data_IF_197651872750
#
_entry.id   IF_197651872750
#
_cell.length_a   1.000
_cell.length_b   1.000
_cell.length_c   1.000
_cell.angle_alpha   90.00
_cell.angle_beta   90.00
_cell.angle_gamma   90.00
#
_symmetry.space_group_name_H-M   'P 1'
#
loop_
_entity.id
_entity.type
_entity.pdbx_description
1 polymer ?
#
# COMPACT_ATOMS: atom_id res chain seq x y z
N UNK A 1 43.74 6.52 -22.54
CA UNK A 1 42.61 7.38 -23.31
C UNK A 1 42.16 5.78 -24.57
N UNK A 2 40.45 5.43 -23.62
CA UNK A 2 39.79 4.58 -24.44
C UNK A 2 38.53 4.72 -23.82
N UNK A 3 37.34 5.03 -25.15
CA UNK A 3 36.41 5.66 -24.83
C UNK A 3 35.16 4.85 -24.81
N UNK A 4 34.15 5.80 -23.57
CA UNK A 4 33.00 5.42 -22.83
C UNK A 4 32.29 5.99 -24.35
N UNK A 5 31.32 4.74 -24.51
CA UNK A 5 30.03 4.74 -25.45
C UNK A 5 29.15 5.31 -24.46
N UNK A 6 28.65 7.05 -24.92
CA UNK A 6 27.59 7.39 -24.63
C UNK A 6 26.42 6.76 -25.48
N UNK A 7 25.18 6.22 -24.53
CA UNK A 7 23.95 5.99 -25.15
C UNK A 7 22.97 5.94 -23.94
N UNK A 8 23.01 7.23 -23.05
CA UNK A 8 21.51 7.34 -22.16
C UNK A 8 20.71 8.12 -23.05
N UNK A 9 19.91 7.26 -23.86
CA UNK A 9 18.54 8.35 -24.38
C UNK A 9 18.09 8.77 -23.29
N UNK A 10 18.21 10.17 -22.79
CA UNK A 10 17.21 11.12 -21.78
C UNK A 10 16.15 10.89 -22.18
N UNK A 11 14.91 10.34 -21.69
CA UNK A 11 13.65 10.30 -21.49
C UNK A 11 13.42 11.89 -21.40
N UNK A 12 12.59 12.40 -22.02
CA UNK A 12 12.54 13.98 -21.65
C UNK A 12 11.73 14.20 -20.50
N UNK A 13 12.28 15.42 -19.46
CA UNK A 13 11.68 15.24 -18.25
C UNK A 13 10.34 15.26 -18.27
N UNK A 14 9.67 14.49 -17.14
CA UNK A 14 8.08 14.39 -16.96
C UNK A 14 7.18 15.52 -17.10
N UNK A 15 6.83 15.93 -17.62
CA UNK A 15 5.39 16.53 -17.77
C UNK A 15 4.94 16.95 -16.35
N UNK A 16 4.54 18.54 -15.92
CA UNK A 16 4.43 18.88 -14.31
C UNK A 16 3.08 18.91 -14.48
N UNK A 17 2.70 17.00 -14.32
CA UNK A 17 0.77 17.36 -13.94
C UNK A 17 0.63 16.15 -13.23
N UNK A 18 -0.42 17.20 -12.43
CA UNK A 18 -1.07 16.38 -10.84
C UNK A 18 -1.31 15.17 -11.63
N UNK A 19 -0.67 14.21 -10.21
CA UNK A 19 -1.21 13.12 -9.73
C UNK A 19 -2.94 12.86 -10.05
N UNK A 20 -3.04 13.52 -9.45
CA UNK A 20 -4.80 13.52 -9.17
C UNK A 20 -5.31 13.95 -10.37
N UNK A 21 -4.90 13.78 -11.83
CA UNK A 21 -5.87 14.56 -13.06
C UNK A 21 -5.16 13.62 -14.11
N UNK A 22 -4.17 13.23 -13.91
CA UNK A 22 -3.59 11.82 -15.12
C UNK A 22 -4.22 11.15 -15.30
N UNK A 23 -4.75 10.63 -14.64
CA UNK A 23 -5.72 9.31 -14.00
C UNK A 23 -7.08 9.10 -15.41
N UNK A 24 -7.01 10.90 -16.06
CA UNK A 24 -7.98 11.27 -16.85
C UNK A 24 -8.21 11.12 -18.36
N UNK A 25 -6.82 11.03 -18.56
CA UNK A 25 -6.66 10.91 -20.08
C UNK A 25 -7.20 9.32 -20.93
N UNK A 26 -7.47 9.76 -22.08
CA UNK A 26 -8.03 8.16 -23.03
C UNK A 26 -7.12 8.35 -24.34
N UNK A 27 -7.60 7.54 -25.02
CA UNK A 27 -6.90 7.32 -26.39
C UNK A 27 -7.58 8.11 -27.26
N UNK A 28 -7.53 9.08 -28.05
CA UNK A 28 -8.09 10.02 -29.04
C UNK A 28 -9.37 10.97 -28.15
N UNK A 29 -9.29 11.23 -27.26
CA UNK A 29 -10.05 12.23 -26.17
C UNK A 29 -9.89 13.33 -26.57
N UNK A 30 -10.89 14.41 -26.73
CA UNK A 30 -11.07 15.81 -27.09
C UNK A 30 -10.80 16.09 -25.51
N UNK A 31 -10.40 17.60 -25.25
CA UNK A 31 -10.31 18.57 -24.18
C UNK A 31 -11.88 18.84 -23.99
N UNK A 32 -12.63 18.89 -24.56
CA UNK A 32 -13.89 18.91 -23.84
C UNK A 32 -14.08 17.57 -23.00
N UNK A 33 -14.17 16.68 -23.25
CA UNK A 33 -14.30 15.22 -22.81
C UNK A 33 -13.25 15.40 -21.47
N UNK A 34 -12.15 15.24 -21.96
CA UNK A 34 -11.23 15.68 -20.48
C UNK A 34 -11.24 16.28 -19.54
N UNK A 35 -12.42 17.71 -19.91
CA UNK A 35 -12.50 18.77 -18.95
C UNK A 35 -13.53 18.10 -18.07
N UNK A 36 -14.67 17.82 -18.94
CA UNK A 36 -16.29 17.66 -18.47
C UNK A 36 -15.62 16.24 -17.66
N UNK A 37 -14.73 15.34 -17.46
CA UNK A 37 -14.38 14.20 -16.69
C UNK A 37 -13.91 15.07 -15.19
N UNK A 38 -12.89 15.58 -15.55
CA UNK A 38 -12.08 16.22 -14.57
C UNK A 38 -13.26 17.15 -13.50
N UNK A 39 -14.19 18.49 -14.22
CA UNK A 39 -14.66 18.72 -13.43
C UNK A 39 -15.60 18.20 -13.06
N UNK A 40 -16.34 16.73 -13.57
CA UNK A 40 -17.19 16.01 -13.33
C UNK A 40 -17.23 15.32 -11.55
N UNK A 41 -15.77 15.14 -11.52
CA UNK A 41 -15.65 14.12 -10.65
C UNK A 41 -15.42 15.38 -8.99
N UNK A 42 -14.83 16.75 -9.67
CA UNK A 42 -14.91 17.32 -8.64
C UNK A 42 -16.73 17.88 -8.14
N UNK A 43 -17.54 17.86 -9.11
CA UNK A 43 -18.89 18.06 -8.85
C UNK A 43 -19.59 16.95 -7.96
N UNK A 44 -19.17 16.06 -8.26
CA UNK A 44 -19.87 14.52 -7.67
C UNK A 44 -19.55 14.74 -5.89
N UNK A 45 -18.49 15.06 -5.44
CA UNK A 45 -17.84 15.63 -4.11
C UNK A 45 -18.67 16.94 -3.42
N UNK A 46 -18.16 18.13 -4.41
CA UNK A 46 -18.83 19.04 -4.20
C UNK A 46 -20.20 19.29 -3.52
N UNK A 47 -20.86 19.16 -2.28
CA UNK A 47 -22.32 19.31 -1.93
C UNK A 47 -23.17 20.46 -2.30
N UNK A 48 -22.21 21.55 -2.08
CA UNK A 48 -22.71 23.09 -1.58
C UNK A 48 -22.63 23.85 -3.60
N UNK A 49 -22.22 23.42 -4.39
CA UNK A 49 -21.33 23.84 -5.47
C UNK A 49 -20.89 25.40 -5.50
N UNK A 50 -20.19 25.25 -4.15
CA UNK A 50 -19.27 26.63 -3.74
C UNK A 50 -17.49 26.22 -3.81
N UNK A 51 -17.66 24.46 -4.39
CA UNK A 51 -15.78 24.34 -4.41
C UNK A 51 -15.83 23.07 -3.69
N UNK A 52 -14.86 22.24 -4.20
CA UNK A 52 -14.65 21.19 -3.09
C UNK A 52 -13.57 21.44 -1.84
N UNK A 53 -14.26 21.53 -0.53
CA UNK A 53 -13.76 21.67 0.12
C UNK A 53 -13.43 20.53 1.48
N UNK A 54 -12.98 20.56 2.41
CA UNK A 54 -12.51 19.63 3.74
C UNK A 54 -13.39 19.39 4.27
N UNK A 55 -14.94 19.34 4.45
CA UNK A 55 -16.05 19.45 4.59
C UNK A 55 -16.98 18.31 3.67
N UNK A 56 -16.73 18.81 2.58
CA UNK A 56 -17.58 17.66 1.57
C UNK A 56 -16.58 16.55 1.27
N UNK A 57 -14.95 16.65 1.77
CA UNK A 57 -14.49 15.60 2.21
C UNK A 57 -14.18 14.40 2.95
N UNK A 58 -14.47 14.92 3.84
CA UNK A 58 -14.98 14.49 5.38
C UNK A 58 -16.31 13.94 5.35
N UNK A 59 -17.62 14.53 4.31
CA UNK A 59 -18.87 13.82 4.70
C UNK A 59 -18.70 12.68 3.13
N UNK A 60 -17.93 13.03 2.38
CA UNK A 60 -18.18 11.83 1.41
C UNK A 60 -17.16 10.50 2.25
N UNK A 61 -16.09 10.70 2.56
CA UNK A 61 -15.75 9.76 3.07
C UNK A 61 -16.86 9.19 4.35
N UNK A 62 -17.57 9.44 5.09
CA UNK A 62 -18.11 9.31 6.49
C UNK A 62 -19.33 8.36 5.63
N UNK A 63 -20.01 9.26 4.25
CA UNK A 63 -20.77 8.25 3.51
C UNK A 63 -20.67 6.83 2.86
N UNK A 64 -19.33 7.18 2.10
CA UNK A 64 -18.90 5.71 1.96
C UNK A 64 -17.80 4.83 3.18
N UNK A 65 -17.68 4.88 4.25
CA UNK A 65 -17.19 4.48 5.48
C UNK A 65 -18.51 3.36 5.63
N UNK A 66 -19.92 4.54 5.71
CA UNK A 66 -21.44 3.95 5.93
C UNK A 66 -21.85 3.14 4.97
N UNK A 67 -21.59 3.25 3.83
CA UNK A 67 -21.97 1.79 3.17
C UNK A 67 -20.60 0.72 3.11
N UNK A 68 -19.60 0.93 2.85
CA UNK A 68 -18.80 -0.39 2.97
C UNK A 68 -19.31 -0.89 4.05
N UNK A 69 -19.29 -0.22 5.17
CA UNK A 69 -20.22 -1.26 6.79
C UNK A 69 -21.10 -1.91 6.33
N UNK A 70 -21.73 -1.11 6.00
CA UNK A 70 -23.03 -1.60 5.29
C UNK A 70 -23.14 -2.79 4.81
N UNK A 71 -22.25 -3.00 3.49
CA UNK A 71 -21.97 -3.94 2.88
C UNK A 71 -21.22 -5.22 3.48
N UNK A 72 -20.72 -4.87 4.23
CA UNK A 72 -19.73 -5.99 5.07
C UNK A 72 -20.69 -6.61 5.76
N UNK A 73 -21.45 -6.13 6.70
CA UNK A 73 -22.37 -6.46 7.31
C UNK A 73 -23.51 -7.35 6.87
N UNK A 74 -23.54 -6.69 5.30
CA UNK A 74 -25.09 -7.34 4.70
C UNK A 74 -24.20 -8.72 4.23
N UNK A 75 -23.24 -8.66 4.38
CA UNK A 75 -22.10 -10.10 3.79
C UNK A 75 -22.05 -11.38 4.65
N UNK A 76 -22.25 -10.97 5.84
CA UNK A 76 -21.97 -11.68 7.18
C UNK A 76 -22.97 -12.04 8.14
N UNK A 77 -24.11 -10.66 7.92
CA UNK A 77 -25.44 -11.36 8.75
C UNK A 77 -26.31 -12.80 8.08
N UNK A 78 -26.22 -13.07 6.64
CA UNK A 78 -26.39 -14.82 6.14
C UNK A 78 -25.79 -15.74 7.07
N UNK A 79 -24.87 -15.73 7.59
CA UNK A 79 -23.84 -16.39 8.30
C UNK A 79 -24.87 -16.75 9.75
N UNK A 80 -25.29 -15.59 10.10
CA UNK A 80 -26.00 -15.69 11.35
C UNK A 80 -26.95 -16.68 11.68
N UNK A 81 -26.62 -18.18 12.00
CA UNK A 81 -27.53 -19.09 11.78
C UNK A 81 -28.67 -18.90 13.05
N UNK A 82 -28.22 -18.31 14.22
CA UNK A 82 -29.10 -18.05 15.67
C UNK A 82 -29.74 -16.90 15.76
N UNK A 83 -28.94 -15.79 15.43
CA UNK A 83 -29.07 -14.23 15.48
C UNK A 83 -28.62 -13.53 16.38
N UNK A 84 -27.95 -14.26 16.88
CA UNK A 84 -27.17 -13.35 18.26
C UNK A 84 -25.82 -12.50 17.40
N UNK A 85 -25.54 -11.83 16.51
CA UNK A 85 -24.76 -11.00 15.75
C UNK A 85 -23.25 -11.71 15.90
N UNK A 86 -23.34 -12.75 16.37
CA UNK A 86 -21.66 -13.57 16.44
C UNK A 86 -21.88 -14.46 15.47
N UNK A 87 -20.66 -14.77 14.10
CA UNK A 87 -20.91 -15.00 13.50
C UNK A 87 -19.76 -16.23 14.16
N UNK A 88 -19.84 -17.47 14.55
CA UNK A 88 -18.78 -18.66 15.31
C UNK A 88 -18.64 -19.14 13.51
N UNK A 89 -17.38 -20.28 14.23
CA UNK A 89 -16.59 -21.55 13.57
C UNK A 89 -17.97 -22.09 12.88
N UNK A 90 -18.28 -22.80 14.16
CA UNK A 90 -19.60 -23.29 13.79
C UNK A 90 -20.63 -23.18 12.82
N UNK A 91 -20.77 -21.54 12.73
CA UNK A 91 -21.99 -21.63 11.97
C UNK A 91 -21.31 -21.14 10.25
N UNK A 92 -20.03 -20.85 10.48
CA UNK A 92 -19.32 -20.47 9.04
C UNK A 92 -19.36 -22.14 8.51
N UNK A 93 -19.00 -22.89 9.37
CA UNK A 93 -18.63 -24.45 8.76
C UNK A 93 -20.04 -25.16 8.55
N UNK A 94 -20.85 -24.62 8.48
CA UNK A 94 -22.35 -24.87 8.10
C UNK A 94 -22.67 -24.84 7.08
N UNK A 95 -22.62 -23.23 6.47
CA UNK A 95 -22.88 -22.14 5.29
C UNK A 95 -21.89 -22.61 4.53
N UNK A 96 -20.46 -23.20 4.70
CA UNK A 96 -20.04 -23.97 3.97
C UNK A 96 -20.49 -25.65 3.30
N UNK A 97 -21.17 -26.05 4.47
CA UNK A 97 -21.52 -27.57 3.99
C UNK A 97 -23.09 -27.39 2.81
N UNK A 98 -23.56 -26.33 3.32
CA UNK A 98 -24.74 -26.49 2.15
C UNK A 98 -24.02 -26.06 0.92
N UNK A 99 -23.23 -25.75 0.25
CA UNK A 99 -22.72 -25.28 -1.18
C UNK A 99 -22.10 -26.86 -1.65
N UNK A 100 -21.80 -27.77 -0.61
CA UNK A 100 -20.27 -28.27 -0.70
C UNK A 100 -20.83 -29.76 -1.75
N UNK A 101 -19.84 -30.22 -2.07
CA UNK A 101 -19.55 -31.80 -2.53
C UNK A 101 -19.18 -32.51 -0.86
N UNK A 102 -20.23 -34.07 -0.74
CA UNK A 102 -20.14 -34.35 0.38
C UNK A 102 -18.59 -34.93 0.48
N UNK A 103 -17.73 -34.50 -0.18
CA UNK A 103 -16.69 -35.94 -0.01
C UNK A 103 -15.62 -34.79 0.42
N UNK A 104 -15.79 -33.00 1.16
CA UNK A 104 -14.68 -32.36 1.44
C UNK A 104 -14.09 -32.95 2.86
N UNK A 105 -13.00 -33.34 2.81
CA UNK A 105 -12.04 -33.76 3.99
C UNK A 105 -11.60 -32.56 5.00
N UNK A 106 -11.89 -32.82 6.62
CA UNK A 106 -12.28 -32.07 7.26
C UNK A 106 -10.85 -31.32 7.63
N UNK A 107 -9.82 -31.70 7.02
CA UNK A 107 -8.46 -30.34 7.00
C UNK A 107 -9.10 -28.87 5.84
N UNK A 108 -9.21 -29.48 4.91
CA UNK A 108 -10.30 -28.89 3.91
C UNK A 108 -11.43 -27.77 4.47
N UNK A 109 -11.84 -28.41 4.78
CA UNK A 109 -12.84 -27.75 5.80
C UNK A 109 -12.68 -26.78 6.75
N UNK A 110 -11.48 -26.75 7.42
CA UNK A 110 -11.09 -25.88 8.41
C UNK A 110 -10.55 -25.15 8.00
N UNK A 111 -9.62 -24.96 6.68
CA UNK A 111 -9.11 -24.25 6.16
C UNK A 111 -9.75 -23.10 5.24
N UNK A 112 -10.83 -23.86 4.50
CA UNK A 112 -12.32 -22.92 4.20
C UNK A 112 -12.87 -21.83 5.49
N UNK A 113 -13.00 -22.45 6.63
CA UNK A 113 -13.64 -21.52 7.89
C UNK A 113 -12.85 -20.98 8.03
N UNK A 114 -11.14 -21.03 8.09
CA UNK A 114 -10.09 -20.21 8.77
C UNK A 114 -10.33 -18.98 7.63
N UNK A 115 -9.96 -19.56 6.23
CA UNK A 115 -10.13 -18.08 5.36
C UNK A 115 -10.94 -17.27 5.49
N UNK A 116 -12.24 -17.68 5.74
CA UNK A 116 -13.70 -16.59 5.75
C UNK A 116 -13.46 -15.52 7.21
N UNK A 117 -12.74 -16.33 8.31
CA UNK A 117 -12.38 -16.43 9.49
C UNK A 117 -11.69 -14.64 10.03
N UNK A 118 -10.11 -15.16 8.87
CA UNK A 118 -8.76 -14.31 9.17
C UNK A 118 -9.25 -13.16 9.25
N UNK A 119 -9.61 -12.72 8.08
CA UNK A 119 -9.61 -11.44 7.35
C UNK A 119 -11.13 -10.68 8.59
N UNK A 120 -11.56 -10.79 9.06
CA UNK A 120 -12.51 -10.53 9.62
C UNK A 120 -12.62 -10.80 10.96
N UNK A 121 -12.40 -11.68 12.05
CA UNK A 121 -11.94 -11.99 13.13
C UNK A 121 -10.72 -11.08 13.54
N UNK A 122 -10.87 -9.79 14.04
CA UNK A 122 -9.91 -9.23 14.72
C UNK A 122 -9.07 -9.15 15.63
N UNK A 123 -10.23 -9.75 17.06
CA UNK A 123 -9.31 -9.84 18.06
C UNK A 123 -8.94 -11.68 18.31
N UNK A 124 -9.26 -12.06 17.36
CA UNK A 124 -9.23 -13.45 17.22
C UNK A 124 -9.68 -14.37 18.68
N UNK A 125 -11.13 -14.21 18.77
CA UNK A 125 -11.98 -14.83 19.53
C UNK A 125 -12.41 -15.60 19.25
N UNK A 126 -12.29 -15.99 17.27
CA UNK A 126 -12.89 -17.35 16.67
C UNK A 126 -14.63 -16.65 16.36
N UNK A 127 -14.82 -16.34 16.59
CA UNK A 127 -16.28 -15.24 16.03
C UNK A 127 -16.10 -13.97 15.24
N UNK A 128 -16.92 -13.47 14.29
CA UNK A 128 -16.88 -12.63 13.53
C UNK A 128 -17.95 -11.55 14.16
N UNK A 129 -17.89 -10.59 14.77
CA UNK A 129 -18.74 -9.51 15.35
C UNK A 129 -19.06 -8.55 14.66
N UNK A 130 -20.29 -7.79 14.47
CA UNK A 130 -20.28 -6.41 13.87
C UNK A 130 -19.43 -5.08 13.99
N UNK A 131 -18.89 -5.14 14.97
CA UNK A 131 -17.98 -4.10 15.05
C UNK A 131 -16.87 -4.56 14.24
N UNK A 132 -16.52 -6.10 14.24
CA UNK A 132 -15.37 -6.33 13.87
C UNK A 132 -15.58 -6.47 12.06
N UNK A 133 -16.45 -6.62 11.11
CA UNK A 133 -16.48 -6.51 10.09
C UNK A 133 -17.32 -4.87 9.77
N UNK A 134 -17.21 -4.08 11.23
CA UNK A 134 -17.63 -2.70 10.23
C UNK A 134 -15.47 -2.13 10.41
N UNK A 135 -15.14 -2.56 11.08
CA UNK A 135 -13.61 -2.31 11.17
C UNK A 135 -12.82 -2.50 9.69
N UNK A 136 -13.19 -3.46 9.07
CA UNK A 136 -12.65 -3.97 7.85
C UNK A 136 -13.04 -2.63 6.99
N UNK A 137 -14.13 -1.81 7.09
CA UNK A 137 -14.27 -0.67 6.08
C UNK A 137 -13.11 0.64 5.80
N UNK A 138 -11.58 0.29 5.69
CA UNK A 138 -11.01 1.51 5.69
C UNK A 138 -10.72 0.95 4.11
N UNK A 139 -11.66 1.93 3.81
CA UNK A 139 -11.32 2.49 2.35
C UNK A 139 -10.83 3.79 2.01
N UNK A 140 -9.84 4.19 2.59
CA UNK A 140 -8.72 6.10 2.88
C UNK A 140 -8.25 6.13 1.43
N UNK A 141 -7.88 4.90 0.45
CA UNK A 141 -8.31 5.47 -0.97
C UNK A 141 -8.59 5.99 -1.74
N UNK A 142 -9.70 6.22 -1.31
CA UNK A 142 -10.88 7.49 -2.04
C UNK A 142 -10.47 8.66 -0.88
N UNK A 143 -10.51 8.73 -0.05
CA UNK A 143 -9.91 9.95 1.39
C UNK A 143 -8.83 10.58 0.38
N UNK A 144 -7.92 10.05 0.10
CA UNK A 144 -6.59 10.34 -0.85
C UNK A 144 -6.93 10.84 -1.64
N UNK A 145 -7.45 10.21 -2.55
CA UNK A 145 -8.11 11.27 -3.96
C UNK A 145 -8.59 12.01 -3.86
N UNK A 146 -9.45 12.53 -2.90
CA UNK A 146 -10.12 14.03 -2.95
C UNK A 146 -9.12 14.94 -2.27
N UNK A 147 -8.59 14.55 -1.25
CA UNK A 147 -7.66 15.04 -0.64
C UNK A 147 -6.28 15.13 -0.92
N UNK A 148 -6.13 14.63 -2.13
CA UNK A 148 -4.71 14.88 -3.15
C UNK A 148 -5.77 16.26 -4.19
N UNK A 149 -7.15 15.63 -4.24
CA UNK A 149 -7.64 16.98 -5.54
C UNK A 149 -7.77 18.42 -4.90
N UNK A 150 -7.83 18.72 -3.21
CA UNK A 150 -7.89 19.78 -2.47
C UNK A 150 -6.64 20.01 -2.22
N UNK A 151 -5.49 19.62 -2.56
CA UNK A 151 -4.34 19.81 -2.27
C UNK A 151 -3.68 21.05 -3.63
N UNK A 152 -5.00 20.40 -4.91
CA UNK A 152 -4.48 21.38 -6.11
C UNK A 152 -4.52 22.86 -5.67
N UNK A 153 -5.53 23.30 -4.98
CA UNK A 153 -6.06 24.74 -4.72
C UNK A 153 -5.08 25.77 -5.02
N UNK A 154 -5.11 26.47 -6.06
CA UNK A 154 -4.34 27.27 -6.78
C UNK A 154 -4.07 28.48 -5.98
N UNK A 155 -5.39 29.50 -5.79
CA UNK A 155 -5.17 30.41 -4.87
C UNK A 155 -4.99 29.57 -2.93
N UNK A 156 -5.24 28.86 -2.60
CA UNK A 156 -4.68 28.39 -1.34
C UNK A 156 -5.95 28.95 -0.47
N UNK A 157 -7.40 29.26 -0.78
CA UNK A 157 -8.13 29.74 0.36
C UNK A 157 -9.15 28.42 0.42
N UNK A 158 -8.43 27.22 0.69
CA UNK A 158 -8.85 26.15 0.99
C UNK A 158 -10.33 25.24 0.53
N UNK A 159 -10.43 25.81 -0.89
CA UNK A 159 -11.79 25.68 -1.25
C UNK A 159 -11.10 25.33 -3.25
N UNK A 160 -11.77 24.09 -3.82
CA UNK A 160 -10.98 24.15 -5.22
C UNK A 160 -12.23 24.42 -5.92
N UNK A 161 -12.56 25.34 -6.66
CA UNK A 161 -13.71 25.45 -7.48
C UNK A 161 -13.71 24.86 -8.93
N UNK A 162 -14.63 24.73 -9.47
CA UNK A 162 -14.57 24.16 -10.50
C UNK A 162 -14.22 25.21 -11.43
N UNK A 163 -13.79 26.19 -11.68
CA UNK A 163 -12.88 27.33 -12.52
C UNK A 163 -11.85 27.02 -12.34
N UNK A 164 -11.14 26.73 -11.20
CA UNK A 164 -9.90 26.42 -10.59
C UNK A 164 -9.48 25.56 -11.65
N UNK A 165 -9.93 24.39 -11.19
CA UNK A 165 -9.89 22.85 -11.60
C UNK A 165 -9.94 22.75 -13.05
N UNK A 166 -10.96 23.68 -14.02
CA UNK A 166 -10.79 23.87 -15.56
C UNK A 166 -9.07 24.49 -15.93
N UNK A 167 -8.66 25.44 -15.10
CA UNK A 167 -7.35 26.07 -15.64
C UNK A 167 -6.74 25.03 -15.67
N UNK A 168 -6.26 24.02 -14.79
CA UNK A 168 -5.70 23.16 -14.26
C UNK A 168 -5.58 22.26 -15.23
N UNK A 169 -6.78 21.51 -15.52
CA UNK A 169 -7.06 20.81 -16.47
C UNK A 169 -6.54 20.99 -17.73
N UNK A 170 -6.95 22.38 -18.54
CA UNK A 170 -6.51 23.09 -19.79
C UNK A 170 -5.28 22.97 -19.14
N UNK A 171 -4.42 23.57 -19.26
CA UNK A 171 -2.49 23.33 -18.35
C UNK A 171 -2.35 22.16 -18.93
N UNK A 172 -2.94 21.23 -18.28
CA UNK A 172 -2.39 19.54 -17.96
C UNK A 172 -2.44 19.12 -19.41
N UNK A 173 -3.51 19.30 -19.80
CA UNK A 173 -4.51 18.65 -21.52
C UNK A 173 -3.02 19.38 -22.51
N UNK A 174 -2.92 20.82 -22.43
CA UNK A 174 -1.70 21.66 -23.74
C UNK A 174 -0.49 20.97 -23.33
N UNK A 175 -0.21 20.66 -22.24
CA UNK A 175 1.49 19.91 -21.72
C UNK A 175 1.47 18.47 -22.60
N UNK A 176 0.33 17.87 -22.53
CA UNK A 176 0.13 16.79 -23.41
C UNK A 176 0.02 16.62 -24.96
N UNK A 177 -0.98 17.63 -25.32
CA UNK A 177 -1.50 17.71 -26.57
C UNK A 177 -0.20 18.52 -27.38
N UNK A 178 1.20 17.48 -27.76
CA UNK A 178 2.37 18.63 -28.10
C UNK A 178 2.43 19.38 -29.57
N UNK A 179 1.26 18.35 -30.28
CA UNK A 179 1.30 18.51 -31.62
C UNK A 179 -0.11 20.05 -31.65
N UNK A 180 -0.76 20.08 -30.76
CA UNK A 180 -2.16 20.87 -30.46
C UNK A 180 -3.56 20.77 -31.39
N UNK A 181 -3.30 19.66 -31.93
CA UNK A 181 -4.64 19.72 -32.64
C UNK A 181 -5.91 19.19 -31.98
N UNK A 182 -5.93 19.06 -30.34
CA UNK A 182 -7.02 19.50 -29.68
C UNK A 182 -7.65 17.61 -29.34
N UNK A 183 -6.51 16.75 -29.80
CA UNK A 183 -6.99 15.84 -29.07
C UNK A 183 -5.87 15.19 -28.72
N UNK A 184 -5.96 13.65 -28.40
CA UNK A 184 -4.94 12.87 -27.62
C UNK A 184 -4.30 11.77 -28.29
N UNK A 185 -3.47 11.51 -28.53
CA UNK A 185 -2.66 10.64 -29.67
C UNK A 185 -2.11 9.80 -28.77
N UNK A 186 -1.77 8.24 -29.28
CA UNK A 186 -1.09 7.50 -28.20
C UNK A 186 0.44 7.96 -28.51
N UNK A 187 0.75 8.50 -28.80
CA UNK A 187 1.97 8.97 -29.16
C UNK A 187 2.36 10.26 -27.79
N UNK A 188 1.15 10.66 -27.89
CA UNK A 188 1.36 11.59 -26.21
C UNK A 188 1.21 10.97 -25.16
N UNK A 189 0.15 10.01 -25.58
CA UNK A 189 -0.15 9.05 -23.68
C UNK A 189 0.82 8.36 -23.31
N UNK A 190 2.00 7.75 -24.59
CA UNK A 190 2.96 6.96 -23.99
C UNK A 190 3.71 8.15 -23.36
N UNK A 191 3.92 9.43 -24.07
CA UNK A 191 4.82 10.82 -22.89
C UNK A 191 4.64 10.44 -21.47
N UNK A 192 3.14 10.33 -21.38
CA UNK A 192 2.81 10.39 -19.73
C UNK A 192 2.35 9.12 -19.07
N UNK A 193 2.77 7.72 -20.15
CA UNK A 193 3.03 6.68 -19.25
C UNK A 193 3.21 6.09 -18.02
N UNK A 194 4.59 6.83 -17.50
CA UNK A 194 5.33 6.77 -16.44
C UNK A 194 4.41 7.57 -15.46
N UNK A 195 3.77 8.66 -15.60
CA UNK A 195 2.63 9.10 -14.47
C UNK A 195 1.28 9.02 -14.51
N UNK A 196 0.94 7.92 -15.55
CA UNK A 196 -0.35 7.55 -15.39
C UNK A 196 0.13 5.91 -14.86
N UNK A 197 0.86 5.54 -14.47
CA UNK A 197 0.81 3.63 -14.30
C UNK A 197 1.46 4.54 -12.62
N UNK A 198 2.65 5.82 -12.50
CA UNK A 198 2.21 5.95 -10.76
C UNK A 198 0.95 6.43 -10.19
N UNK A 199 0.25 6.82 -10.88
CA UNK A 199 -0.98 7.56 -10.64
C UNK A 199 -1.83 6.04 -10.55
N UNK A 200 -1.58 5.04 -11.12
CA UNK A 200 -2.42 3.67 -10.95
C UNK A 200 -2.25 3.25 -9.70
N UNK A 201 -0.50 3.30 -9.34
CA UNK A 201 -0.01 2.58 -8.12
C UNK A 201 -0.21 3.16 -7.36
N UNK A 202 -0.26 4.79 -7.23
CA UNK A 202 -0.68 5.15 -6.11
C UNK A 202 -2.18 5.21 -5.65
N UNK A 203 -3.16 5.12 -6.05
CA UNK A 203 -4.36 4.99 -5.68
C UNK A 203 -4.55 3.46 -5.59
N UNK A 204 -3.92 2.39 -6.17
CA UNK A 204 -3.86 1.25 -5.52
C UNK A 204 -3.62 0.97 -4.74
N UNK A 205 -2.97 1.37 -4.14
CA UNK A 205 -1.95 1.40 -2.89
C UNK A 205 -2.67 1.62 -1.53
N UNK A 206 -2.60 0.52 -0.73
CA UNK A 206 -3.05 -0.14 0.49
C UNK A 206 -3.06 0.59 1.48
N UNK A 207 -3.31 1.01 2.42
CA UNK A 207 -2.96 1.94 3.61
C UNK A 207 -3.43 0.66 5.06
N UNK A 208 -2.16 0.81 5.33
CA UNK A 208 -1.74 -0.34 6.78
C UNK A 208 -1.66 0.84 8.11
N UNK A 209 -2.30 0.35 8.78
CA UNK A 209 -2.25 0.64 10.35
C UNK A 209 -0.74 0.55 10.73
N UNK A 210 0.06 1.34 10.25
CA UNK A 210 1.48 1.40 11.01
C UNK A 210 1.81 2.30 11.78
N UNK A 211 2.54 2.55 13.25
CA UNK A 211 3.30 3.07 14.39
C UNK A 211 3.25 4.07 13.49
N UNK A 212 2.83 5.55 13.98
CA UNK A 212 3.60 7.15 13.66
C UNK A 212 5.02 7.00 14.03
N UNK A 213 5.49 8.43 12.79
CA UNK A 213 7.02 8.12 13.00
C UNK A 213 7.41 9.48 13.77
N UNK A 214 8.16 9.21 14.56
CA UNK A 214 8.59 10.57 15.70
C UNK A 214 9.28 11.18 15.58
N UNK A 215 9.03 12.63 15.28
CA UNK A 215 9.86 13.68 14.85
C UNK A 215 11.30 14.02 14.65
N UNK A 216 12.37 13.66 13.77
CA UNK A 216 12.81 13.98 13.40
C UNK A 216 13.82 12.30 13.12
N UNK A 217 13.32 11.22 13.07
CA UNK A 217 13.38 9.81 12.89
C UNK A 217 13.65 9.84 10.89
N UNK A 218 14.86 9.39 10.87
CA UNK A 218 14.57 9.00 9.14
C UNK A 218 13.99 7.70 9.19
N UNK A 219 12.64 8.34 8.47
CA UNK A 219 12.01 6.55 7.38
C UNK A 219 12.99 6.30 6.62
N UNK A 220 13.02 4.75 6.67
CA UNK A 220 13.54 3.97 5.81
C UNK A 220 12.94 2.85 5.36
N UNK A 221 12.55 2.31 4.04
CA UNK A 221 11.96 1.36 3.85
C UNK A 221 12.76 -0.18 2.70
N UNK A 222 12.45 -0.84 3.42
CA UNK A 222 13.89 -2.11 2.69
C UNK A 222 12.80 -3.38 2.17
N UNK A 223 12.50 -3.24 0.94
CA UNK A 223 12.52 -4.55 0.52
C UNK A 223 13.30 -5.85 0.00
N UNK A 224 12.94 -7.02 0.42
CA UNK A 224 13.39 -8.11 0.20
C UNK A 224 12.56 -8.66 -0.46
N UNK A 225 13.38 -9.89 -1.16
CA UNK A 225 12.65 -11.11 -2.07
C UNK A 225 12.94 -12.41 -1.39
N UNK A 226 13.91 -12.89 -1.43
CA UNK A 226 14.90 -13.81 -0.76
C UNK A 226 15.86 -13.82 0.14
N UNK A 227 16.19 -14.83 0.82
CA UNK A 227 17.73 -14.76 1.34
C UNK A 227 17.79 -16.10 1.35
N UNK A 228 19.24 -16.62 0.94
CA UNK A 228 19.89 -17.58 0.92
C UNK A 228 20.57 -18.56 2.42
N UNK A 229 20.23 -17.78 3.36
CA UNK A 229 20.60 -18.03 4.78
C UNK A 229 19.22 -18.27 5.52
N UNK A 230 19.40 -19.64 5.84
CA UNK A 230 18.14 -20.55 6.44
C UNK A 230 18.13 -20.29 7.70
N UNK A 231 17.14 -19.64 8.65
CA UNK A 231 17.32 -19.18 9.94
C UNK A 231 17.06 -20.96 10.50
N UNK A 232 17.70 -21.47 11.77
CA UNK A 232 17.05 -22.32 12.69
C UNK A 232 16.10 -21.94 13.21
N UNK A 233 15.78 -20.84 13.38
CA UNK A 233 14.19 -20.99 13.70
C UNK A 233 13.14 -21.15 12.79
N UNK A 234 12.37 -21.93 13.26
CA UNK A 234 10.73 -21.64 12.18
C UNK A 234 9.58 -20.95 12.27
N UNK A 235 9.47 -19.77 11.67
CA UNK A 235 8.35 -19.06 12.02
C UNK A 235 7.07 -19.70 11.43
N UNK A 236 5.69 -19.98 11.37
CA UNK A 236 4.94 -20.96 10.51
C UNK A 236 4.26 -19.93 9.68
N UNK A 237 4.03 -20.41 8.84
CA UNK A 237 3.71 -19.92 7.64
C UNK A 237 2.48 -20.56 6.62
N UNK A 238 1.58 -20.14 5.86
CA UNK A 238 0.47 -21.12 4.80
C UNK A 238 0.95 -21.61 4.39
N UNK A 239 2.46 -21.96 3.98
CA UNK A 239 3.23 -23.10 2.92
C UNK A 239 4.17 -23.77 3.95
N UNK A 240 3.64 -25.18 4.59
CA UNK A 240 4.29 -25.77 5.32
C UNK A 240 5.98 -26.21 4.38
N UNK A 241 5.79 -25.83 3.46
CA UNK A 241 7.33 -26.28 2.82
C UNK A 241 8.20 -25.22 3.24
N UNK A 242 7.65 -23.78 3.57
CA UNK A 242 8.61 -22.57 3.33
C UNK A 242 9.34 -22.77 4.79
N UNK A 243 10.60 -22.38 4.22
CA UNK A 243 11.52 -21.92 5.31
C UNK A 243 11.89 -20.48 5.86
N UNK A 244 11.43 -20.68 7.16
CA UNK A 244 12.33 -19.04 7.50
C UNK A 244 13.57 -18.63 6.96
N UNK A 245 13.68 -18.08 6.49
CA UNK A 245 15.22 -17.10 6.14
C UNK A 245 15.59 -15.91 6.86
N UNK A 246 16.38 -15.83 7.39
CA UNK A 246 17.43 -14.85 8.30
C UNK A 246 18.14 -13.81 7.17
N UNK A 247 18.07 -12.06 7.63
CA UNK A 247 18.52 -11.28 7.29
C UNK A 247 19.27 -10.17 8.02
N UNK A 248 20.29 -10.23 8.53
CA UNK A 248 21.18 -9.38 8.87
C UNK A 248 20.96 -7.80 8.46
N UNK A 249 20.22 -7.08 9.80
CA UNK A 249 20.17 -6.09 9.74
C UNK A 249 21.76 -4.87 10.31
N UNK A 250 22.60 -4.78 9.91
CA UNK A 250 23.70 -3.71 10.30
C UNK A 250 22.91 -2.46 10.77
N UNK A 251 23.20 -2.09 11.94
CA UNK A 251 22.30 -0.50 12.34
C UNK A 251 23.92 0.38 12.18
N UNK A 252 24.11 0.89 11.55
CA UNK A 252 25.79 1.68 11.51
C UNK A 252 25.47 3.05 12.65
N UNK A 253 26.78 3.65 13.03
CA UNK A 253 26.90 4.37 14.06
C UNK A 253 25.98 5.62 13.42
N UNK A 254 25.85 7.01 14.20
CA UNK A 254 24.92 7.99 14.35
C UNK A 254 23.91 8.27 15.26
N UNK A 255 23.59 9.77 14.83
CA UNK A 255 22.71 10.40 15.81
C UNK A 255 21.04 10.73 15.54
N UNK A 256 20.89 10.69 14.33
CA UNK A 256 19.52 10.49 13.61
C UNK A 256 18.80 9.00 14.16
N UNK A 257 18.01 9.17 14.71
CA UNK A 257 16.76 7.54 15.01
C UNK A 257 16.43 7.27 13.48
N UNK A 258 16.15 6.46 13.78
CA UNK A 258 16.22 5.42 12.36
C UNK A 258 14.90 4.52 12.85
N UNK A 259 13.49 4.82 11.66
CA UNK A 259 11.90 4.14 11.54
C UNK A 259 12.21 3.14 10.45
N UNK A 260 12.03 2.08 10.96
CA UNK A 260 12.45 1.18 9.93
C UNK A 260 11.13 0.38 9.46
N UNK A 261 10.69 0.42 7.95
CA UNK A 261 9.69 -0.59 7.26
C UNK A 261 10.63 -1.85 6.46
N UNK A 262 10.70 -3.25 6.83
CA UNK A 262 11.47 -4.09 6.72
C UNK A 262 9.98 -5.00 5.70
N UNK A 263 10.63 -5.37 4.54
CA UNK A 263 9.43 -6.18 3.91
C UNK A 263 10.01 -7.16 3.38
N UNK A 264 9.35 -8.30 3.17
CA UNK A 264 10.05 -9.35 2.47
C UNK A 264 8.51 -9.79 1.60
N UNK A 265 9.06 -10.70 0.55
CA UNK A 265 8.37 -11.81 -0.12
C UNK A 265 8.56 -13.15 0.78
N UNK A 266 9.43 -14.10 1.39
CA UNK A 266 9.63 -14.75 1.98
C UNK A 266 9.50 -15.20 3.17
N UNK A 267 8.89 -16.14 4.32
CA UNK A 267 8.63 -15.71 5.81
C UNK A 267 10.60 -15.32 6.17
N UNK A 268 10.83 -14.35 6.88
CA UNK A 268 11.85 -13.86 7.12
C UNK A 268 12.06 -13.37 8.36
N UNK A 269 13.02 -13.98 9.22
CA UNK A 269 13.47 -13.61 10.46
C UNK A 269 14.60 -12.37 10.16
N UNK A 270 14.12 -11.00 10.62
CA UNK A 270 15.01 -9.77 10.42
C UNK A 270 15.55 -9.96 11.77
N UNK A 271 17.19 -9.82 11.58
CA UNK A 271 17.96 -9.82 12.98
C UNK A 271 19.12 -8.64 13.23
N UNK A 272 18.81 -7.52 14.01
CA UNK A 272 19.37 -6.50 14.28
C UNK A 272 20.64 -6.30 14.95
N UNK A 273 21.65 -5.67 14.51
CA UNK A 273 22.93 -5.26 15.05
C UNK A 273 23.55 -4.06 15.10
N UNK A 274 24.43 -4.11 15.75
CA UNK A 274 25.60 -2.53 15.59
C UNK A 274 24.73 -1.54 16.37
N UNK A 275 24.41 -0.50 15.83
CA UNK A 275 24.10 0.48 17.04
C UNK A 275 22.33 0.76 17.26
N UNK A 276 21.71 -0.27 17.59
CA UNK A 276 20.15 -0.29 17.32
C UNK A 276 19.54 0.26 18.42
N UNK A 277 20.32 0.49 19.13
CA UNK A 277 20.01 2.08 20.54
C UNK A 277 19.43 3.23 19.49
N UNK A 278 19.76 3.33 18.06
CA UNK A 278 19.28 4.41 17.20
C UNK A 278 17.53 3.89 16.32
N UNK A 279 17.57 2.88 16.75
CA UNK A 279 16.20 2.41 16.08
C UNK A 279 14.81 2.58 17.29
N UNK A 280 14.34 3.56 16.31
CA UNK A 280 13.09 4.13 17.40
C UNK A 280 12.07 3.35 17.24
N UNK A 281 11.43 2.72 15.84
CA UNK A 281 11.18 1.88 15.57
C UNK A 281 11.21 0.71 14.80
N UNK A 282 10.72 -0.36 14.48
CA UNK A 282 10.68 -1.54 13.39
C UNK A 282 9.71 -2.05 12.90
N UNK A 283 8.91 -1.55 11.59
CA UNK A 283 7.22 -2.43 11.03
C UNK A 283 7.91 -3.30 10.15
N UNK A 284 7.52 -4.72 10.46
CA UNK A 284 7.66 -5.76 9.92
C UNK A 284 6.85 -6.37 9.18
N UNK A 285 6.88 -6.54 7.76
CA UNK A 285 6.18 -7.52 7.30
C UNK A 285 6.31 -8.58 6.08
N UNK A 286 5.86 -9.48 5.76
CA UNK A 286 5.60 -10.67 4.76
C UNK A 286 4.80 -10.41 3.98
N UNK A 287 5.15 -10.92 2.69
CA UNK A 287 3.80 -11.20 1.85
C UNK A 287 3.51 -12.73 2.23
N UNK A 288 4.06 -13.62 2.46
CA UNK A 288 3.89 -14.71 3.46
C UNK A 288 2.96 -14.39 4.93
N UNK A 289 2.09 -15.15 4.82
CA UNK A 289 1.01 -15.07 6.36
C UNK A 289 1.03 -16.47 6.74
N UNK A 290 0.94 -15.68 8.44
CA UNK A 290 1.22 -16.70 9.16
C UNK A 290 -0.48 -17.32 9.77
N UNK A 291 -1.08 -18.12 10.47
CA UNK A 291 -2.52 -18.11 10.82
C UNK A 291 -3.16 -16.69 11.08
N UNK A 292 -4.33 -16.43 11.06
CA UNK A 292 -5.09 -15.24 11.17
C UNK A 292 -4.26 -13.98 10.46
N UNK A 293 -4.05 -14.09 9.36
CA UNK A 293 -3.27 -13.62 8.45
C UNK A 293 -2.07 -12.36 8.38
N UNK A 294 -1.46 -13.00 10.08
CA UNK A 294 -0.64 -11.96 10.28
C UNK A 294 0.71 -12.01 9.69
N UNK A 295 1.45 -11.64 9.03
CA UNK A 295 2.88 -11.42 8.36
C UNK A 295 3.58 -12.79 9.50
N UNK A 296 3.96 -13.40 8.20
CA UNK A 296 5.29 -14.86 9.08
C UNK A 296 6.86 -14.10 8.91
N UNK A 297 6.21 -12.92 9.57
CA UNK A 297 7.73 -11.92 9.75
C UNK A 297 8.47 -12.43 11.32
N UNK A 298 9.68 -11.98 11.46
CA UNK A 298 10.74 -11.89 13.02
C UNK A 298 11.30 -11.01 13.21
N UNK A 299 11.18 -10.39 14.40
CA UNK A 299 12.33 -9.35 14.32
C UNK A 299 13.42 -10.02 15.67
N UNK A 300 14.63 -9.52 15.62
CA UNK A 300 15.39 -9.50 16.92
C UNK A 300 16.64 -8.57 16.84
N UNK A 301 17.26 -8.17 17.73
CA UNK A 301 18.20 -7.28 18.32
C UNK A 301 17.50 -5.95 18.88
N UNK A 302 16.39 -5.80 18.92
CA UNK A 302 15.70 -4.83 19.06
C UNK A 302 14.91 -5.00 20.53
N UNK A 303 14.44 -4.08 21.67
CA UNK A 303 13.62 -4.41 22.30
C UNK A 303 12.25 -4.20 21.57
N UNK A 304 11.06 -5.21 22.68
CA UNK A 304 9.56 -5.86 21.64
C UNK A 304 8.65 -4.95 21.73
N UNK A 305 9.03 -3.89 22.43
CA UNK A 305 7.96 -1.95 22.34
C UNK A 305 8.58 -1.75 21.11
N UNK A 306 9.40 -1.72 20.71
CA UNK A 306 9.95 -0.92 19.34
C UNK A 306 9.56 -2.04 18.13
N UNK A 307 8.78 -2.99 18.26
CA UNK A 307 8.74 -3.98 17.13
C UNK A 307 7.07 -3.70 16.81
N UNK A 308 6.79 -3.72 15.79
CA UNK A 308 5.44 -3.81 15.12
C UNK A 308 5.42 -5.07 13.94
N UNK A 309 4.64 -5.94 13.93
CA UNK A 309 4.19 -6.76 12.91
C UNK A 309 3.19 -6.50 12.08
N UNK A 310 2.97 -6.15 10.90
CA UNK A 310 1.75 -5.65 10.34
C UNK A 310 1.15 -7.09 9.72
N UNK A 311 0.00 -6.93 8.80
CA UNK A 311 -0.63 -7.69 8.60
C UNK A 311 0.10 -7.94 7.22
N UNK A 312 -0.09 -9.45 7.07
CA UNK A 312 0.30 -9.46 5.38
C UNK A 312 0.69 -9.04 4.29
N UNK A 313 1.30 -8.87 3.47
CA UNK A 313 1.48 -7.97 2.75
C UNK A 313 0.70 -6.53 2.91
N UNK A 314 0.84 -5.72 4.25
CA UNK A 314 0.77 -4.61 4.43
C UNK A 314 2.07 -3.83 4.96
N UNK A 315 2.66 -2.60 4.72
CA UNK A 315 2.76 -2.56 3.14
C UNK A 315 3.38 -3.66 2.44
N UNK A 316 3.25 -3.83 0.96
CA UNK A 316 3.58 -4.83 -0.07
C UNK A 316 5.10 -4.96 0.13
N UNK A 317 5.52 -6.10 -0.29
CA UNK A 317 7.04 -6.17 -0.22
C UNK A 317 7.14 -5.62 -1.85
N UNK A 318 8.65 -5.17 -1.75
CA UNK A 318 9.05 -5.46 -3.15
C UNK A 318 10.65 -5.61 -3.37
N UNK A 319 11.39 -5.94 -4.18
CA UNK A 319 12.42 -6.72 -4.73
C UNK A 319 13.30 -5.46 -5.75
N UNK A 320 12.94 -4.30 -6.19
CA UNK A 320 13.67 -3.32 -6.77
C UNK A 320 12.97 -2.42 -6.75
N UNK A 321 13.83 -1.23 -6.47
CA UNK A 321 13.48 0.41 -6.35
C UNK A 321 12.74 1.20 -7.21
N UNK A 322 12.61 0.43 -8.47
CA UNK A 322 12.10 0.65 -9.79
C UNK A 322 11.21 0.15 -10.68
N UNK A 323 10.67 -1.21 -9.36
CA UNK A 323 9.06 -1.89 -10.28
C UNK A 323 7.61 -1.04 -9.85
N UNK A 324 6.97 -1.79 -10.21
CA UNK A 324 5.31 -1.02 -9.74
C UNK A 324 4.78 -1.46 -8.16
N UNK A 325 5.79 -2.03 -7.49
CA UNK A 325 5.44 -2.89 -6.36
C UNK A 325 6.44 -1.62 -5.36
N UNK A 326 7.41 -1.29 -5.45
CA UNK A 326 7.85 -0.11 -5.24
C UNK A 326 7.08 1.24 -5.35
N UNK A 327 6.68 1.82 -6.05
CA UNK A 327 5.56 3.08 -6.22
C UNK A 327 4.38 2.74 -5.36
N UNK A 328 3.83 1.58 -5.24
CA UNK A 328 3.09 0.88 -4.41
C UNK A 328 3.16 1.26 -2.94
N UNK A 329 4.20 0.43 -2.46
CA UNK A 329 4.86 0.80 -1.36
C UNK A 329 4.97 1.87 -0.51
N UNK A 330 5.91 3.02 -1.59
CA UNK A 330 5.94 4.32 -1.24
C UNK A 330 4.58 4.73 -1.10
N UNK A 331 3.56 4.96 -2.23
CA UNK A 331 2.35 5.35 -1.31
C UNK A 331 1.80 5.23 -0.18
N UNK A 332 1.90 3.69 0.15
CA UNK A 332 1.28 3.30 0.92
C UNK A 332 1.66 3.58 2.13
N UNK A 333 2.95 3.83 2.55
CA UNK A 333 3.46 4.38 3.29
C UNK A 333 3.16 5.98 3.92
N UNK A 334 3.17 6.71 2.45
CA UNK A 334 2.80 7.93 2.10
C UNK A 334 1.58 8.16 3.03
N UNK A 335 0.87 7.41 2.43
CA UNK A 335 -0.61 7.47 2.91
C UNK A 335 -1.09 7.05 4.49
N UNK A 336 -0.44 5.98 5.04
CA UNK A 336 -0.44 5.44 6.42
C UNK A 336 0.42 5.93 7.19
N UNK A 337 1.27 6.92 6.89
CA UNK A 337 2.15 7.80 8.01
C UNK A 337 2.03 9.28 7.55
N UNK A 338 1.64 9.47 6.80
CA UNK A 338 1.53 10.81 5.95
C UNK A 338 2.73 12.20 5.78
N UNK A 339 3.55 10.82 5.37
CA UNK A 339 5.61 11.10 5.01
C UNK A 339 5.67 10.04 3.87
N UNK A 340 6.49 10.59 3.38
CA UNK A 340 6.98 9.74 1.80
C UNK A 340 8.44 9.11 2.94
N UNK A 341 8.75 7.93 2.65
CA UNK A 341 9.93 7.08 3.25
C UNK A 341 11.42 8.68 2.53
N UNK A 342 12.69 8.61 3.44
CA UNK A 342 13.23 9.52 3.32
C UNK A 342 14.32 8.57 2.20
N UNK A 343 14.26 7.43 2.85
CA UNK A 343 15.03 6.22 1.69
C UNK A 343 14.42 4.86 1.40
N UNK A 344 14.33 4.79 0.22
CA UNK A 344 13.85 3.15 -0.08
C UNK A 344 15.24 2.91 -0.64
N UNK A 345 15.58 1.36 0.16
CA UNK A 345 16.47 0.31 -0.94
C UNK A 345 15.65 -0.86 -0.87
N UNK A 346 16.19 -1.99 -2.18
CA UNK A 346 15.48 -3.07 -2.54
C UNK A 346 16.53 -3.84 -2.68
N UNK A 347 16.58 -4.98 -2.76
CA UNK A 347 17.46 -6.29 -3.03
C UNK A 347 16.66 -7.64 -2.83
N UNK A 348 17.00 -8.15 -4.54
CA UNK A 348 16.15 -9.95 -4.69
C UNK A 348 16.93 -11.05 -3.81
N UNK A 349 17.83 -11.04 -3.54
CA UNK A 349 18.47 -11.73 -2.69
C UNK A 349 19.69 -11.14 -1.55
N UNK A 350 19.03 -10.96 -0.34
CA UNK A 350 19.50 -9.94 0.55
C UNK A 350 20.37 -10.49 1.91
N UNK A 351 21.20 -11.08 2.31
CA UNK A 351 21.50 -12.00 3.25
C UNK A 351 21.96 -10.80 4.60
N UNK A 352 22.52 -10.06 3.78
CA UNK A 352 23.07 -8.75 4.75
C UNK A 352 22.76 -7.11 4.10
N UNK A 353 22.54 -6.65 4.61
CA UNK A 353 22.10 -4.96 4.65
C UNK A 353 22.77 -4.08 5.67
N UNK A 354 23.14 -3.24 5.42
CA UNK A 354 23.93 -1.93 6.38
C UNK A 354 22.66 -0.68 5.69
N UNK A 355 22.62 -0.08 7.25
CA UNK A 355 21.42 0.88 7.13
C UNK A 355 21.60 2.17 8.30
N UNK A 356 21.68 3.24 7.47
CA UNK A 356 20.88 4.24 6.94
C UNK A 356 21.51 3.86 5.34
N UNK A 357 22.75 3.53 5.03
CA UNK A 357 23.71 3.43 3.80
C UNK A 357 23.01 2.96 2.60
N UNK A 358 22.20 1.94 3.08
CA UNK A 358 21.33 0.78 2.03
C UNK A 358 22.45 -0.18 1.30
N UNK A 359 24.26 -0.60 1.97
CA UNK A 359 25.46 -1.15 1.49
C UNK A 359 24.57 -2.43 2.14
N UNK A 360 24.40 -3.13 0.84
CA UNK A 360 23.91 -4.79 0.76
C UNK A 360 25.52 -5.32 0.35
N UNK A 361 26.13 -6.10 1.70
CA UNK A 361 27.15 -6.79 0.94
C UNK A 361 26.65 -8.03 0.41
N UNK A 362 27.19 -8.13 -0.79
CA UNK A 362 27.45 -9.27 -1.34
C UNK A 362 27.93 -10.81 -0.69
N UNK A 363 27.83 -11.93 -0.54
CA UNK A 363 28.34 -13.17 -0.27
C UNK A 363 30.05 -13.07 -0.28
N UNK A 364 30.76 -13.49 0.24
CA UNK A 364 32.17 -13.12 0.28
C UNK A 364 32.97 -14.34 -0.81
N UNK A 365 31.71 -15.28 -1.67
CA UNK A 365 32.04 -16.15 -2.22
C UNK A 365 32.14 -15.84 -3.81
N UNK A 366 31.62 -14.50 -3.94
CA UNK A 366 31.27 -13.83 -5.59
C UNK A 366 32.33 -13.41 -5.71
#
# INVERSE_FOLDING_TARGET
MLAIPQSVASQPPAPDIPLAIVGEFRSRGHIEDYLARVVGELRQADRGDDGLDQGDVDFAVARRVAVTRAGQIQRILPMDLDGDLRITRAEIGESIGADSDPEIDEATRDRRIEHRLSPLDIDGDGAITLPEAAATARQQAWEQRFAALLALDPDRNGRLTASEMRLLAEKAFHTVDADGDGTTSETELKAIEPLVRENRMTWQAEICSLPPVPAGAMLIAFGGYESRTISPVQIPSNDPREKTRLVEVAIEPGEQPLYLVLTSYETTLWRLSGATARVSHVVATSYRAGRGGISAVGVTGVPERKISIARAGCPNYFSSTTEEEALRTRASIRFSLKRDPDAMFADYSTDRVSLPSGAIAADPDD
#
